data_IF_449486599497
#
_entry.id   IF_449486599497
#
_cell.length_a   1.000
_cell.length_b   1.000
_cell.length_c   1.000
_cell.angle_alpha   90.00
_cell.angle_beta   90.00
_cell.angle_gamma   90.00
#
_symmetry.space_group_name_H-M   'P 1'
#
loop_
_entity.id
_entity.type
_entity.pdbx_description
1 polymer ?
#
# COMPACT_ATOMS: atom_id res chain seq x y z
N UNK A 1 -0.71 24.03 -16.34
CA UNK A 1 -0.83 22.64 -15.62
C UNK A 1 -2.31 22.08 -16.15
N UNK A 2 -2.64 20.84 -16.35
CA UNK A 2 -4.44 20.41 -16.29
C UNK A 2 -4.92 20.38 -14.99
N UNK A 3 -6.02 21.09 -15.23
CA UNK A 3 -6.99 20.46 -13.83
C UNK A 3 -6.62 19.11 -13.17
N UNK A 4 -6.55 18.04 -14.17
CA UNK A 4 -6.25 16.75 -13.93
C UNK A 4 -5.00 16.32 -13.19
N UNK A 5 -3.81 16.92 -13.98
CA UNK A 5 -2.45 16.76 -12.80
C UNK A 5 -2.82 17.57 -11.67
N UNK A 6 -3.53 18.69 -11.58
CA UNK A 6 -3.38 19.41 -10.43
C UNK A 6 -4.30 18.59 -8.98
N UNK A 7 -5.25 18.16 -10.10
CA UNK A 7 -5.79 16.96 -8.93
C UNK A 7 -5.78 16.16 -8.47
N UNK A 8 -4.69 15.45 -9.58
CA UNK A 8 -3.86 14.00 -9.21
C UNK A 8 -2.98 14.05 -8.42
N UNK A 9 -2.25 15.62 -8.20
CA UNK A 9 -0.98 15.33 -7.10
C UNK A 9 -1.52 15.70 -5.66
N UNK A 10 -2.68 16.61 -5.94
CA UNK A 10 -3.87 16.78 -4.08
C UNK A 10 -3.99 15.26 -3.87
N UNK A 11 -4.29 14.52 -4.61
CA UNK A 11 -4.87 12.90 -4.44
C UNK A 11 -3.87 12.19 -3.71
N UNK A 12 -2.70 12.41 -4.63
CA UNK A 12 -1.35 11.67 -4.29
C UNK A 12 -0.64 12.17 -2.54
N UNK A 13 -0.41 13.50 -2.58
CA UNK A 13 -0.08 13.71 -0.99
C UNK A 13 -1.35 13.73 -0.01
N UNK A 14 -2.50 13.28 -0.40
CA UNK A 14 -3.24 13.24 0.48
C UNK A 14 -2.94 11.73 1.09
N UNK A 15 -3.12 10.28 -0.41
CA UNK A 15 -3.03 9.38 0.23
C UNK A 15 -1.57 8.81 0.96
N UNK A 16 -0.37 9.56 0.22
CA UNK A 16 1.19 9.44 0.95
C UNK A 16 0.58 9.61 2.72
N UNK A 17 0.23 10.89 3.00
CA UNK A 17 -0.22 11.46 3.80
C UNK A 17 -0.58 10.28 4.90
N UNK A 18 -1.87 10.10 4.74
CA UNK A 18 -3.15 9.08 5.34
C UNK A 18 -2.09 7.55 5.46
N UNK A 19 -0.96 7.60 4.48
CA UNK A 19 -0.29 6.10 4.65
C UNK A 19 0.36 6.44 5.63
N UNK A 20 1.25 7.44 5.68
CA UNK A 20 2.03 7.68 6.88
C UNK A 20 1.50 8.09 8.15
N UNK A 21 -0.22 8.44 8.48
CA UNK A 21 -0.83 8.26 9.61
C UNK A 21 -0.49 7.23 10.36
N UNK A 22 -1.82 6.44 9.37
CA UNK A 22 -1.92 4.99 9.47
C UNK A 22 -0.45 4.25 10.45
N UNK A 23 0.02 4.39 9.38
CA UNK A 23 1.70 3.28 9.99
C UNK A 23 1.77 4.25 11.58
N UNK A 24 1.78 5.32 11.50
CA UNK A 24 2.25 6.57 12.85
C UNK A 24 1.41 5.50 13.93
N UNK A 25 -0.03 5.43 13.52
CA UNK A 25 -1.09 4.91 14.45
C UNK A 25 -0.69 3.68 15.16
N UNK A 26 -0.72 2.55 14.20
CA UNK A 26 0.28 1.43 14.57
C UNK A 26 1.51 1.06 15.67
N UNK A 27 2.23 2.53 15.30
CA UNK A 27 3.57 2.51 16.30
C UNK A 27 2.91 3.07 17.90
N UNK A 28 1.85 3.80 18.02
CA UNK A 28 1.49 4.30 19.43
C UNK A 28 0.63 3.47 19.90
N UNK A 29 -0.21 2.72 19.57
CA UNK A 29 -0.56 1.13 19.68
C UNK A 29 0.14 0.62 20.18
N UNK A 30 0.95 0.06 19.64
CA UNK A 30 2.29 -0.81 20.07
C UNK A 30 2.95 -0.40 21.37
N UNK A 31 3.06 1.29 21.87
CA UNK A 31 3.68 1.75 22.64
C UNK A 31 2.50 1.88 23.74
N UNK A 32 1.84 2.01 23.39
CA UNK A 32 0.10 2.42 25.06
C UNK A 32 -0.20 1.00 24.76
N UNK A 33 -0.42 0.17 24.45
CA UNK A 33 -1.33 -0.99 24.25
C UNK A 33 -0.70 -2.40 24.42
N UNK A 34 0.27 -2.70 24.11
CA UNK A 34 1.29 -3.53 24.22
C UNK A 34 1.43 -3.86 25.63
N UNK A 35 1.19 -4.82 26.27
CA UNK A 35 1.29 -5.09 27.52
C UNK A 35 1.54 -6.68 27.36
N UNK A 36 2.92 -7.14 27.53
CA UNK A 36 3.51 -8.32 27.94
C UNK A 36 4.03 -8.12 29.48
N UNK A 37 3.50 -8.10 30.34
CA UNK A 37 3.64 -8.48 31.86
C UNK A 37 5.17 -8.08 32.24
N UNK A 38 5.64 -8.79 33.21
CA UNK A 38 6.93 -8.76 33.66
C UNK A 38 7.92 -8.86 32.67
N UNK A 39 7.39 -9.21 31.22
CA UNK A 39 8.58 -8.96 30.24
C UNK A 39 8.81 -8.19 28.92
N UNK A 40 7.50 -6.82 29.43
CA UNK A 40 7.39 -5.52 28.80
C UNK A 40 8.48 -5.58 28.32
N UNK A 41 9.56 -4.84 29.45
CA UNK A 41 10.90 -4.34 28.78
C UNK A 41 11.78 -5.01 27.79
N UNK A 42 11.31 -5.91 27.56
CA UNK A 42 12.27 -6.95 26.38
C UNK A 42 11.44 -7.05 25.62
N UNK A 43 9.93 -7.48 25.21
CA UNK A 43 8.86 -7.76 23.94
C UNK A 43 8.73 -6.21 23.49
N UNK A 44 8.36 -5.46 24.47
CA UNK A 44 7.98 -4.00 23.62
C UNK A 44 8.87 -3.42 22.90
N UNK A 45 10.77 -3.81 22.97
CA UNK A 45 11.52 -3.09 22.36
C UNK A 45 11.20 -3.67 20.94
N UNK A 46 11.80 -5.47 21.23
CA UNK A 46 11.35 -6.09 20.10
C UNK A 46 10.43 -5.81 19.20
N UNK A 47 9.32 -5.76 19.56
CA UNK A 47 8.15 -5.12 18.23
C UNK A 47 8.07 -3.97 18.06
N UNK A 48 8.85 -3.31 18.46
CA UNK A 48 8.90 -1.90 18.25
C UNK A 48 9.94 -1.92 16.92
N UNK A 49 10.54 -2.67 16.92
CA UNK A 49 11.92 -2.78 16.12
C UNK A 49 11.30 -3.33 14.58
N UNK A 50 10.84 -4.68 15.56
CA UNK A 50 9.93 -5.39 13.89
C UNK A 50 8.93 -4.49 13.09
N UNK A 51 8.33 -3.85 13.96
CA UNK A 51 7.44 -3.04 13.47
C UNK A 51 7.53 -1.62 12.25
N UNK A 52 9.22 -1.42 12.80
CA UNK A 52 9.52 0.02 12.24
C UNK A 52 10.38 -0.93 10.94
N UNK A 53 11.03 -1.61 10.52
CA UNK A 53 11.61 -2.39 10.01
C UNK A 53 10.57 -2.43 8.71
N UNK A 54 9.37 -3.75 9.34
CA UNK A 54 8.36 -3.91 8.19
C UNK A 54 7.51 -2.32 7.68
N UNK A 55 7.07 -1.68 8.74
CA UNK A 55 6.57 -0.95 7.98
C UNK A 55 7.37 0.13 6.76
N UNK A 56 8.70 0.20 7.43
CA UNK A 56 9.56 1.54 6.12
C UNK A 56 10.11 0.37 5.04
N UNK A 57 9.90 -0.99 5.19
CA UNK A 57 11.00 -1.54 3.97
C UNK A 57 9.94 -2.24 3.41
N UNK A 58 8.54 -2.76 4.03
CA UNK A 58 7.56 -3.45 3.12
C UNK A 58 6.32 -2.54 2.99
N UNK A 59 5.74 -2.53 4.34
CA UNK A 59 4.24 -1.43 4.13
C UNK A 59 4.27 -0.12 3.35
N UNK A 60 5.32 0.70 4.00
CA UNK A 60 5.17 1.96 3.12
C UNK A 60 5.88 1.78 1.94
N UNK A 61 6.42 1.19 1.21
CA UNK A 61 6.98 0.72 0.05
C UNK A 61 6.25 0.35 -1.34
N UNK A 62 5.25 -0.61 -0.37
CA UNK A 62 4.34 -1.31 -1.30
C UNK A 62 3.79 -0.24 -1.71
N UNK A 63 2.66 0.16 -0.43
CA UNK A 63 1.48 1.04 -0.63
C UNK A 63 2.12 2.43 -1.36
N UNK A 64 3.03 2.48 -1.11
CA UNK A 64 3.02 3.87 -2.44
C UNK A 64 3.25 3.60 -3.88
N UNK A 65 3.57 2.27 -4.16
CA UNK A 65 3.82 1.54 -5.25
C UNK A 65 1.92 1.79 -6.06
N UNK A 66 1.45 1.11 -5.12
CA UNK A 66 0.03 1.02 -5.19
C UNK A 66 -0.86 1.90 -5.60
N UNK A 67 -0.50 3.46 -4.87
CA UNK A 67 -1.08 4.81 -4.79
C UNK A 67 -0.32 5.05 -6.47
N UNK A 68 0.43 5.27 -6.77
CA UNK A 68 0.91 5.44 -8.00
C UNK A 68 0.59 4.86 -9.44
N UNK A 69 0.45 3.33 -9.40
CA UNK A 69 -0.06 2.98 -10.32
C UNK A 69 -1.85 3.10 -10.52
N UNK A 70 -2.45 3.00 -9.07
CA UNK A 70 -3.80 3.51 -8.95
C UNK A 70 -4.12 4.71 -9.67
N UNK A 71 -3.34 5.59 -8.84
CA UNK A 71 -3.34 6.86 -9.59
C UNK A 71 -3.31 7.43 -11.51
N UNK A 72 -1.99 6.84 -11.98
CA UNK A 72 -1.63 6.74 -13.09
C UNK A 72 -2.79 5.95 -13.76
N UNK A 73 -3.20 4.76 -13.49
CA UNK A 73 -4.50 4.42 -14.24
C UNK A 73 -5.76 5.34 -14.35
N UNK A 74 -5.92 5.62 -13.29
CA UNK A 74 -7.08 6.66 -13.23
C UNK A 74 -6.74 7.42 -14.30
N UNK A 75 -6.09 8.35 -14.09
CA UNK A 75 -5.28 9.78 -15.20
C UNK A 75 -5.32 9.16 -16.23
N UNK A 76 -4.71 7.78 -16.82
CA UNK A 76 -5.11 7.26 -18.03
C UNK A 76 -6.20 6.86 -18.36
N UNK A 77 -7.53 6.58 -17.62
CA UNK A 77 -8.48 6.84 -18.32
C UNK A 77 -9.48 8.14 -18.15
N UNK A 78 -8.78 9.09 -17.47
CA UNK A 78 -9.38 10.68 -17.70
C UNK A 78 -9.22 11.29 -18.96
N UNK A 79 -7.57 11.06 -18.72
CA UNK A 79 -6.87 11.92 -19.91
C UNK A 79 -8.08 11.43 -21.33
N UNK A 80 -8.32 10.33 -21.62
CA UNK A 80 -8.60 10.01 -22.83
C UNK A 80 -10.04 10.18 -23.58
N UNK A 81 -11.02 10.72 -22.41
CA UNK A 81 -12.31 11.32 -22.68
C UNK A 81 -12.74 9.90 -21.99
N UNK A 82 -13.59 9.49 -22.79
CA UNK A 82 -15.21 8.93 -22.47
C UNK A 82 -14.72 7.34 -22.30
N UNK A 83 -15.40 6.85 -21.01
CA UNK A 83 -14.64 5.38 -20.26
C UNK A 83 -15.33 4.60 -20.95
N UNK A 84 -15.52 3.98 -21.42
CA UNK A 84 -16.20 2.27 -22.07
C UNK A 84 -15.63 1.29 -21.03
N UNK A 85 -16.25 0.08 -20.80
CA UNK A 85 -16.09 -0.51 -20.53
C UNK A 85 -14.85 -1.54 -20.44
N UNK A 86 -14.39 -1.97 -22.09
CA UNK A 86 -13.35 -2.59 -22.60
C UNK A 86 -12.17 -1.26 -22.32
N UNK A 87 -12.00 -0.37 -22.42
CA UNK A 87 -10.96 0.60 -22.39
C UNK A 87 -10.67 0.65 -20.56
N UNK A 88 -11.85 0.61 -20.00
CA UNK A 88 -11.65 0.30 -18.41
C UNK A 88 -11.03 -0.91 -18.06
N UNK A 89 -11.51 -2.02 -18.95
CA UNK A 89 -11.03 -3.50 -18.33
C UNK A 89 -9.20 -3.37 -19.14
N UNK A 90 -9.36 -2.97 -20.10
CA UNK A 90 -7.15 -3.07 -20.69
C UNK A 90 -7.00 -2.33 -19.92
N UNK A 91 -7.41 -1.01 -18.84
CA UNK A 91 -5.85 -0.50 -18.10
C UNK A 91 -6.09 -1.55 -17.21
N UNK A 92 -6.98 -1.60 -16.46
CA UNK A 92 -7.08 -2.31 -15.08
C UNK A 92 -6.45 -3.84 -15.15
N UNK A 93 -6.53 -4.66 -16.37
CA UNK A 93 -5.61 -5.95 -16.47
C UNK A 93 -4.56 -5.55 -16.51
N UNK A 94 -4.13 -4.36 -17.32
CA UNK A 94 -2.41 -4.21 -17.75
C UNK A 94 -1.82 -3.91 -16.18
N UNK A 95 -2.51 -3.10 -15.21
CA UNK A 95 -1.92 -2.43 -13.75
C UNK A 95 -2.20 -3.00 -12.92
N UNK A 96 -3.24 -4.56 -12.99
CA UNK A 96 -3.58 -4.87 -11.60
C UNK A 96 -2.53 -5.69 -11.44
N UNK A 97 -1.87 -6.56 -11.82
CA UNK A 97 -0.67 -7.20 -12.04
C UNK A 97 0.60 -7.01 -11.01
N UNK A 98 0.49 -5.26 -11.58
CA UNK A 98 1.49 -5.16 -10.60
C UNK A 98 1.37 -4.33 -9.31
N UNK A 99 -0.18 -4.24 -9.30
CA UNK A 99 -0.58 -3.60 -8.05
C UNK A 99 -0.52 -4.60 -7.10
N UNK A 100 -1.38 -5.70 -7.30
CA UNK A 100 -0.97 -7.25 -6.47
C UNK A 100 0.36 -7.59 -6.13
N UNK A 101 1.73 -7.45 -7.44
CA UNK A 101 2.75 -7.77 -6.44
C UNK A 101 3.40 -6.61 -5.40
N UNK A 102 2.83 -5.14 -5.46
CA UNK A 102 3.21 -4.74 -4.32
C UNK A 102 2.21 -4.78 -3.42
N UNK A 103 1.19 -5.65 -3.26
CA UNK A 103 0.11 -5.89 -1.97
C UNK A 103 0.82 -6.65 -0.79
N UNK A 104 0.63 -5.91 0.08
CA UNK A 104 0.93 -6.88 1.93
C UNK A 104 1.12 -8.30 1.52
N UNK A 105 0.08 -8.80 1.71
CA UNK A 105 -0.25 -9.96 1.39
C UNK A 105 0.78 -10.60 0.52
N UNK A 106 0.36 -10.00 -0.81
CA UNK A 106 1.24 -11.07 -2.02
C UNK A 106 3.07 -10.89 -1.39
N UNK A 107 3.38 -9.89 -1.09
CA UNK A 107 4.64 -9.78 -0.18
C UNK A 107 5.20 -10.62 0.50
N UNK A 108 4.54 -10.90 1.51
CA UNK A 108 4.39 -11.81 2.99
C UNK A 108 4.18 -13.47 2.10
N UNK A 109 3.92 -13.20 1.32
CA UNK A 109 3.43 -14.99 0.94
C UNK A 109 4.42 -15.57 -0.16
N UNK A 110 4.11 -16.57 0.56
CA UNK A 110 5.56 -17.58 -0.44
C UNK A 110 5.27 -18.48 -1.24
N UNK A 111 5.72 -17.24 -2.32
CA UNK A 111 5.73 -17.67 -4.08
C UNK A 111 5.83 -19.18 -4.46
N UNK A 112 6.55 -20.30 -3.43
CA UNK A 112 6.45 -21.35 -4.18
C UNK A 112 5.59 -22.35 -2.98
N UNK A 113 4.24 -21.42 -2.64
CA UNK A 113 3.27 -22.67 -1.62
C UNK A 113 2.29 -22.54 -2.89
N UNK A 114 2.05 -24.37 -2.55
CA UNK A 114 1.03 -24.79 -3.83
C UNK A 114 -0.55 -24.24 -4.12
N UNK A 115 -0.69 -23.32 -2.63
CA UNK A 115 -2.12 -22.33 -2.87
C UNK A 115 -1.48 -20.90 -3.73
N UNK A 116 -0.40 -20.48 -3.60
CA UNK A 116 -0.11 -19.60 -4.37
C UNK A 116 -0.57 -18.89 -5.11
N UNK A 117 -1.06 -19.60 -6.42
CA UNK A 117 -1.42 -19.01 -7.34
C UNK A 117 -2.84 -18.75 -7.35
N UNK A 118 -3.79 -18.97 -6.64
CA UNK A 118 -4.93 -18.95 -5.37
C UNK A 118 -5.06 -17.11 -5.74
N UNK A 119 -4.00 -16.48 -5.29
CA UNK A 119 -4.13 -14.77 -4.91
C UNK A 119 -3.56 -14.27 -6.38
N UNK A 120 -3.31 -15.07 -7.73
CA UNK A 120 -3.35 -14.15 -8.83
C UNK A 120 -5.09 -14.11 -9.50
#
# INVERSE_FOLDING_TARGET
>A
MSHIQRNYKIVEEKMISTTDLSLGYGRELIETELDAGSFNFVVKPIVKAFYKLWSDYNARVGTLKQIEIALESAKTLIENGAINKERFDEVINKNFPSYLENDQTDKQCKKNHKDYEKLK
#
